data_IF_897010496978
#
_entry.id   IF_897010496978
#
_cell.length_a   1.000
_cell.length_b   1.000
_cell.length_c   1.000
_cell.angle_alpha   90.00
_cell.angle_beta   90.00
_cell.angle_gamma   90.00
#
_symmetry.space_group_name_H-M   'P 1'
#
loop_
_entity.id
_entity.type
_entity.pdbx_description
1 polymer ?
#
# COMPACT_ATOMS: atom_id res chain seq x y z
N UNK A 1 -11.42 -16.60 -16.23
CA UNK A 1 -10.99 -15.09 -15.57
C UNK A 1 -10.41 -14.26 -16.61
N UNK A 2 -10.82 -13.17 -16.54
CA UNK A 2 -9.43 -12.24 -17.66
C UNK A 2 -8.06 -11.98 -17.15
N UNK A 3 -7.45 -11.83 -17.62
CA UNK A 3 -6.04 -11.24 -17.21
C UNK A 3 -6.14 -9.98 -16.17
N UNK A 4 -6.83 -9.29 -16.33
CA UNK A 4 -7.54 -7.89 -15.99
C UNK A 4 -8.26 -8.44 -14.36
N UNK A 5 -8.95 -8.52 -13.99
CA UNK A 5 -9.95 -9.92 -12.99
C UNK A 5 -8.89 -10.14 -11.95
N UNK A 6 -7.76 -11.08 -13.04
CA UNK A 6 -6.83 -11.66 -11.74
C UNK A 6 -5.90 -10.94 -11.44
N UNK A 7 -5.64 -9.92 -12.05
CA UNK A 7 -4.99 -8.95 -11.57
C UNK A 7 -5.18 -8.16 -10.40
N UNK A 8 -6.78 -7.08 -10.84
CA UNK A 8 -7.59 -6.94 -9.47
C UNK A 8 -7.35 -8.19 -8.31
N UNK A 9 -7.58 -8.90 -8.60
CA UNK A 9 -7.71 -10.04 -7.72
C UNK A 9 -6.49 -10.14 -6.83
N UNK A 10 -5.26 -10.21 -7.79
CA UNK A 10 -3.68 -9.80 -6.74
C UNK A 10 -3.66 -9.15 -5.91
N UNK A 11 -3.97 -7.51 -5.98
CA UNK A 11 -4.32 -6.37 -5.62
C UNK A 11 -4.59 -5.99 -4.14
N UNK A 12 -5.84 -7.18 -4.49
CA UNK A 12 -7.18 -6.94 -3.60
C UNK A 12 -6.61 -8.17 -2.19
N UNK A 13 -5.39 -9.33 -2.61
CA UNK A 13 -5.10 -10.14 -1.86
C UNK A 13 -3.77 -9.49 -0.86
N UNK A 14 -2.76 -9.06 -2.29
CA UNK A 14 -1.94 -8.05 -1.49
C UNK A 14 -2.42 -6.87 -0.16
N UNK A 15 -4.05 -6.11 -0.53
CA UNK A 15 -4.07 -5.13 0.22
C UNK A 15 -4.74 -5.91 1.78
N UNK A 16 -5.16 -7.19 1.98
CA UNK A 16 -5.55 -7.49 2.57
C UNK A 16 -4.30 -8.11 3.97
N UNK A 17 -3.42 -8.52 3.03
CA UNK A 17 -1.83 -9.02 3.62
C UNK A 17 -1.20 -7.53 3.92
N UNK A 18 -1.23 -6.53 3.46
CA UNK A 18 -0.91 -5.44 4.26
C UNK A 18 -1.70 -4.97 5.39
N UNK A 19 -3.21 -5.00 5.43
CA UNK A 19 -4.09 -4.81 6.48
C UNK A 19 -3.53 -5.42 8.03
N UNK A 20 -2.85 -6.92 7.69
CA UNK A 20 -2.20 -7.46 8.90
C UNK A 20 -1.39 -6.68 9.79
N UNK A 21 -1.14 -5.24 8.98
CA UNK A 21 0.22 -4.48 9.52
C UNK A 21 0.16 -4.20 11.16
N UNK A 22 -0.75 -3.07 11.30
CA UNK A 22 -1.39 -2.92 12.44
C UNK A 22 -1.36 -3.71 13.44
N UNK A 23 -2.00 -5.13 13.74
CA UNK A 23 -2.04 -6.05 14.23
C UNK A 23 -0.96 -6.25 14.06
N UNK A 24 0.11 -6.41 13.86
CA UNK A 24 1.47 -6.93 14.22
C UNK A 24 2.58 -6.44 15.11
N UNK A 25 2.30 -5.14 14.20
CA UNK A 25 3.24 -3.92 14.81
C UNK A 25 2.77 -4.04 15.97
N UNK A 26 1.34 -4.26 16.67
CA UNK A 26 0.94 -3.93 17.87
C UNK A 26 1.90 -4.75 18.94
N UNK A 27 2.58 -5.94 18.62
CA UNK A 27 3.21 -6.97 19.03
C UNK A 27 4.61 -6.53 19.12
N UNK A 28 5.00 -5.70 18.23
CA UNK A 28 6.70 -5.28 18.43
C UNK A 28 6.95 -4.00 18.90
N UNK A 29 7.29 -3.92 20.33
CA UNK A 29 7.63 -2.40 21.17
C UNK A 29 8.87 -1.75 20.18
N UNK A 30 9.23 -1.76 18.94
CA UNK A 30 10.42 -1.31 18.28
C UNK A 30 9.89 0.16 17.72
N UNK A 31 11.24 0.85 17.57
CA UNK A 31 11.34 2.18 17.18
C UNK A 31 10.72 1.50 15.52
N UNK A 32 9.81 2.69 15.17
CA UNK A 32 8.76 2.73 13.62
C UNK A 32 9.95 2.26 12.48
N UNK A 33 11.00 3.10 12.47
CA UNK A 33 12.39 2.61 11.85
C UNK A 33 13.00 1.18 11.71
N UNK A 34 13.01 0.77 13.22
CA UNK A 34 13.64 -0.53 13.31
C UNK A 34 12.73 -1.79 12.91
N UNK A 35 11.47 -1.48 13.14
CA UNK A 35 10.46 -2.42 12.47
C UNK A 35 10.06 -2.35 10.37
N UNK A 36 10.53 -0.99 10.30
CA UNK A 36 10.73 -0.67 8.94
C UNK A 36 11.22 -1.16 8.31
N UNK A 37 12.71 -1.26 8.70
CA UNK A 37 14.27 -1.94 8.49
C UNK A 37 14.18 -3.39 7.75
N UNK A 38 13.79 -4.08 9.86
CA UNK A 38 14.10 -5.37 9.72
C UNK A 38 12.91 -6.11 8.96
N UNK A 39 11.38 -5.37 9.07
CA UNK A 39 10.89 -6.46 7.78
C UNK A 39 10.94 -5.99 6.46
N UNK A 40 11.69 -5.40 6.10
CA UNK A 40 12.39 -5.11 4.56
C UNK A 40 13.38 -5.64 4.54
N UNK A 41 14.34 -6.06 5.67
CA UNK A 41 15.43 -6.82 5.56
C UNK A 41 14.67 -8.43 5.69
N UNK A 42 13.59 -8.90 6.04
CA UNK A 42 13.36 -10.27 6.05
C UNK A 42 12.46 -10.33 4.45
N UNK A 43 11.99 -9.82 4.48
CA UNK A 43 11.24 -9.88 3.03
C UNK A 43 12.19 -10.22 2.02
N UNK A 44 13.35 -8.99 1.92
CA UNK A 44 14.22 -9.31 0.74
C UNK A 44 14.69 -10.41 0.43
N UNK A 45 14.70 -11.22 1.96
CA UNK A 45 15.17 -12.70 1.48
C UNK A 45 14.23 -13.56 1.12
N UNK A 46 13.07 -13.16 1.56
CA UNK A 46 11.80 -14.51 0.78
C UNK A 46 11.39 -14.06 -0.38
N UNK A 47 11.74 -12.44 -1.11
CA UNK A 47 11.24 -11.65 -2.17
C UNK A 47 12.69 -12.29 -3.08
N UNK A 48 13.97 -12.20 -2.61
CA UNK A 48 15.01 -12.90 -3.17
C UNK A 48 14.84 -14.28 -3.86
N UNK A 49 14.55 -14.96 -3.05
CA UNK A 49 13.96 -16.89 -2.86
C UNK A 49 13.20 -16.67 -3.84
N UNK A 50 12.12 -15.62 -3.98
CA UNK A 50 11.05 -15.94 -5.34
C UNK A 50 11.03 -15.60 -6.25
N UNK A 51 12.07 -14.53 -6.89
CA UNK A 51 12.96 -14.14 -7.64
C UNK A 51 13.86 -15.35 -8.30
N UNK A 52 14.31 -15.85 -7.69
CA UNK A 52 15.92 -17.08 -8.09
C UNK A 52 14.33 -18.73 -8.30
N UNK A 53 13.51 -18.47 -7.80
CA UNK A 53 12.70 -19.88 -7.75
C UNK A 53 11.91 -19.81 -9.52
N UNK A 54 11.47 -18.39 -9.92
CA UNK A 54 10.70 -17.90 -10.43
C UNK A 54 11.46 -17.71 -11.63
N UNK A 55 12.95 -17.74 -11.87
CA UNK A 55 13.89 -17.56 -12.73
C UNK A 55 13.93 -16.11 -13.42
N UNK A 56 13.17 -15.03 -12.65
CA UNK A 56 13.04 -13.64 -12.87
C UNK A 56 14.49 -12.73 -12.90
N UNK A 57 14.68 -12.48 -14.15
CA UNK A 57 16.02 -11.64 -14.25
C UNK A 57 15.68 -10.15 -13.44
N UNK A 58 16.06 -9.82 -13.03
CA UNK A 58 16.68 -8.52 -12.11
C UNK A 58 16.58 -7.44 -13.08
N UNK A 59 15.89 -6.49 -13.49
CA UNK A 59 16.28 -5.52 -14.30
C UNK A 59 16.98 -4.06 -13.53
N UNK A 60 17.65 -3.26 -13.95
CA UNK A 60 18.07 -2.21 -13.52
C UNK A 60 17.83 -0.96 -14.61
N UNK A 61 17.32 0.17 -14.26
CA UNK A 61 16.97 1.34 -15.59
C UNK A 61 16.12 2.05 -14.65
N UNK A 62 16.37 3.74 -15.26
CA UNK A 62 15.68 4.75 -14.63
C UNK A 62 14.24 4.32 -14.23
N UNK A 63 13.20 3.69 -15.02
CA UNK A 63 11.98 3.05 -14.77
C UNK A 63 11.89 2.20 -13.21
N UNK A 64 12.61 1.35 -13.23
CA UNK A 64 12.67 0.48 -12.23
C UNK A 64 13.48 1.16 -10.82
N UNK A 65 14.36 1.77 -10.67
CA UNK A 65 15.10 2.48 -10.01
C UNK A 65 13.59 3.98 -9.18
N UNK A 66 13.45 4.81 -10.29
CA UNK A 66 12.05 5.43 -9.79
C UNK A 66 10.89 4.66 -8.73
N UNK A 67 10.92 3.58 -9.42
CA UNK A 67 9.60 2.65 -8.89
C UNK A 67 9.80 2.18 -7.21
N UNK A 68 11.63 1.61 -7.05
CA UNK A 68 12.00 1.64 -5.86
C UNK A 68 12.48 2.81 -4.75
N UNK A 69 12.81 3.67 -5.63
CA UNK A 69 12.69 4.93 -4.78
C UNK A 69 11.20 5.44 -4.40
N UNK A 70 10.45 5.35 -5.00
CA UNK A 70 9.19 5.24 -4.59
C UNK A 70 8.27 4.31 -3.37
N UNK A 71 8.49 3.14 -3.60
CA UNK A 71 8.26 1.76 -2.54
C UNK A 71 9.13 2.39 -1.46
N UNK A 72 10.46 2.35 -1.32
CA UNK A 72 10.85 2.39 -0.15
C UNK A 72 10.67 4.00 0.60
N UNK A 73 10.60 4.89 -0.13
CA UNK A 73 9.68 6.39 0.16
C UNK A 73 8.50 5.99 1.03
N UNK A 74 7.28 5.04 0.30
CA UNK A 74 6.11 4.93 0.88
C UNK A 74 6.22 4.22 2.22
N UNK A 75 7.62 3.26 2.26
CA UNK A 75 7.41 2.79 3.19
C UNK A 75 8.14 3.29 4.62
N UNK A 76 9.41 4.07 4.48
CA UNK A 76 9.99 4.73 5.63
C UNK A 76 9.38 6.65 5.76
N UNK A 77 8.95 7.11 4.59
CA UNK A 77 7.91 8.35 5.24
C UNK A 77 6.67 7.87 5.76
N UNK A 78 6.27 7.03 5.44
CA UNK A 78 4.90 6.77 6.49
C UNK A 78 5.07 6.03 7.83
N UNK A 79 6.33 5.65 7.85
CA UNK A 79 7.05 5.27 9.19
C UNK A 79 7.38 6.52 10.02
N UNK A 80 8.10 7.48 9.38
CA UNK A 80 8.51 8.50 9.95
C UNK A 80 7.19 9.93 10.56
N UNK A 81 6.34 9.76 9.49
CA UNK A 81 4.67 10.78 9.52
C UNK A 81 4.25 10.25 11.00
N UNK A 82 4.05 8.59 10.80
CA UNK A 82 3.42 8.28 12.33
C UNK A 82 4.12 8.67 13.43
N UNK A 83 5.56 8.95 13.79
CA UNK A 83 6.42 9.33 14.80
C UNK A 83 6.04 11.21 14.79
N UNK A 84 5.96 12.03 14.03
CA UNK A 84 5.73 13.28 13.83
C UNK A 84 3.66 13.99 14.02
N UNK A 85 2.86 13.21 13.29
CA UNK A 85 1.32 13.31 13.98
C UNK A 85 0.93 12.17 14.27
N UNK A 86 -0.05 11.95 14.44
CA UNK A 86 -1.25 10.80 14.62
C UNK A 86 -0.69 9.87 13.66
N UNK A 87 -1.25 8.32 13.95
CA UNK A 87 -1.89 7.57 13.14
C UNK A 87 -2.91 7.15 12.30
N UNK A 88 -3.67 8.46 12.57
CA UNK A 88 -5.20 8.43 11.62
C UNK A 88 -5.11 9.91 11.07
N UNK A 89 -4.15 10.63 11.08
CA UNK A 89 -3.90 11.67 10.16
C UNK A 89 -2.64 11.11 9.33
N UNK A 90 -1.50 10.17 9.73
CA UNK A 90 -0.29 9.43 9.01
C UNK A 90 -1.85 8.28 7.69
N UNK A 91 -2.29 7.93 7.80
CA UNK A 91 -3.08 7.13 7.18
C UNK A 91 -3.96 7.72 5.96
N UNK A 92 -4.88 8.49 7.15
CA UNK A 92 -5.95 9.37 5.53
C UNK A 92 -5.23 9.94 4.70
N UNK A 93 -4.09 10.78 5.19
CA UNK A 93 -3.02 11.55 4.12
C UNK A 93 -2.29 10.75 2.99
N UNK A 94 -2.12 9.75 3.68
CA UNK A 94 -1.45 8.50 2.55
C UNK A 94 -2.03 8.36 1.70
N UNK A 95 -3.45 7.69 1.95
CA UNK A 95 -4.56 7.19 1.06
C UNK A 95 -5.19 7.81 0.34
N UNK A 96 -4.84 9.46 0.66
CA UNK A 96 -4.77 10.50 -1.00
C UNK A 96 -4.24 9.89 -2.42
N UNK A 97 -3.54 9.03 -2.10
CA UNK A 97 -2.57 8.06 -3.37
C UNK A 97 -3.35 7.81 -4.19
N UNK A 98 -4.53 7.69 -4.44
CA UNK A 98 -5.66 8.06 -5.70
C UNK A 98 -5.44 8.59 -6.65
N UNK A 99 -5.51 9.98 -5.69
CA UNK A 99 -6.02 11.30 -6.07
C UNK A 99 -4.50 11.50 -7.20
N UNK A 100 -3.03 11.15 -6.32
CA UNK A 100 -2.02 11.30 -7.32
C UNK A 100 -1.64 10.95 -8.04
N UNK A 101 -2.36 9.76 -8.33
CA UNK A 101 -2.39 8.81 -9.36
C UNK A 101 -3.08 9.29 -10.34
N UNK A 102 -4.32 9.30 -10.36
CA UNK A 102 -5.00 10.29 -11.20
C UNK A 102 -4.28 11.65 -11.85
N UNK A 103 -3.76 12.12 -11.01
CA UNK A 103 -3.07 13.48 -11.57
C UNK A 103 -1.75 13.12 -11.81
N UNK A 104 -0.70 12.27 -11.86
CA UNK A 104 0.65 12.27 -11.81
C UNK A 104 0.30 11.22 -13.58
N UNK A 105 -0.74 10.34 -13.67
CA UNK A 105 -1.10 9.74 -15.12
C UNK A 105 -1.49 10.99 -16.13
N UNK A 106 -2.35 11.63 -15.80
CA UNK A 106 -2.47 13.10 -16.24
C UNK A 106 -1.28 13.92 -17.05
N UNK A 107 -0.49 14.13 -16.24
CA UNK A 107 0.42 14.61 -16.14
C UNK A 107 1.62 14.04 -17.04
N UNK A 108 2.05 12.93 -16.85
CA UNK A 108 2.75 12.18 -17.46
C UNK A 108 2.51 11.17 -18.46
N UNK A 109 1.30 10.90 -18.43
CA UNK A 109 1.42 9.91 -19.80
C UNK A 109 -0.15 10.59 -20.37
N UNK A 110 -0.43 11.80 -20.27
CA UNK A 110 -1.62 12.22 -20.54
C UNK A 110 -2.96 11.68 -20.69
N UNK A 111 -3.29 10.87 -19.92
CA UNK A 111 -4.51 9.79 -19.76
C UNK A 111 -5.49 10.77 -19.19
N UNK A 112 -6.45 11.50 -19.64
CA UNK A 112 -7.44 12.30 -19.16
C UNK A 112 -8.10 11.71 -17.55
N UNK A 113 -8.71 11.98 -16.76
CA UNK A 113 -9.53 11.80 -15.75
C UNK A 113 -10.54 11.27 -16.23
N UNK A 114 -10.83 10.00 -15.91
CA UNK A 114 -12.44 9.34 -16.02
C UNK A 114 -13.23 9.87 -14.97
N UNK A 115 -14.51 10.28 -15.50
CA UNK A 115 -15.48 10.27 -14.71
C UNK A 115 -15.84 9.17 -13.60
N UNK A 116 -15.46 8.26 -13.88
CA UNK A 116 -15.99 7.44 -12.76
C UNK A 116 -14.65 7.08 -11.97
N UNK A 117 -13.48 7.34 -12.50
CA UNK A 117 -12.07 7.18 -11.52
C UNK A 117 -11.91 8.39 -10.67
N UNK A 118 -12.76 9.47 -10.90
CA UNK A 118 -12.75 10.80 -9.77
C UNK A 118 -13.87 10.17 -9.08
N UNK A 119 -14.95 10.25 -9.83
CA UNK A 119 -16.18 9.50 -8.30
C UNK A 119 -15.68 8.24 -7.57
N UNK A 120 -14.90 7.67 -7.87
CA UNK A 120 -15.09 6.26 -6.84
C UNK A 120 -13.58 6.97 -5.69
N UNK A 121 -12.90 7.53 -6.41
CA UNK A 121 -11.98 8.79 -5.48
C UNK A 121 -12.45 8.89 -4.62
N UNK A 122 -13.35 9.80 -4.81
CA UNK A 122 -14.52 11.37 -3.85
C UNK A 122 -15.01 10.21 -2.59
N UNK A 123 -15.59 9.47 -2.90
CA UNK A 123 -16.44 8.37 -2.09
C UNK A 123 -15.37 7.72 -1.51
N UNK A 124 -14.57 7.04 -1.95
CA UNK A 124 -13.51 6.67 -1.04
C UNK A 124 -12.61 7.09 0.06
N UNK A 125 -12.06 8.39 -0.40
CA UNK A 125 -11.85 9.67 0.63
C UNK A 125 -12.62 9.61 1.56
N UNK A 126 -13.84 10.13 0.89
CA UNK A 126 -14.91 10.61 2.15
C UNK A 126 -14.96 9.54 3.05
N UNK A 127 -15.33 8.12 2.95
CA UNK A 127 -15.32 6.58 3.29
C UNK A 127 -13.99 6.97 4.35
N UNK A 128 -13.18 7.16 4.03
CA UNK A 128 -11.57 6.96 4.45
C UNK A 128 -11.86 7.84 6.00
N UNK A 129 -12.42 9.57 5.79
CA UNK A 129 -12.64 10.63 6.07
C UNK A 129 -13.36 10.07 7.49
N UNK A 130 -14.47 9.30 7.06
CA UNK A 130 -15.58 9.35 7.73
C UNK A 130 -15.14 8.02 8.96
N UNK A 131 -14.40 6.97 8.41
CA UNK A 131 -13.83 5.90 9.21
C UNK A 131 -12.52 6.59 10.26
N UNK A 132 -11.99 7.57 9.51
CA UNK A 132 -11.16 8.11 11.01
C UNK A 132 -11.25 9.35 11.76
N UNK A 133 -12.45 10.05 11.32
CA UNK A 133 -13.12 11.37 12.20
C UNK A 133 -12.64 11.46 13.10
N UNK A 134 -13.08 10.83 14.07
CA UNK A 134 -12.93 10.42 15.78
C UNK A 134 -10.84 10.15 16.05
N UNK A 135 -10.17 10.26 15.31
CA UNK A 135 -8.48 10.18 15.17
C UNK A 135 -7.96 11.27 14.54
N UNK A 136 -8.71 11.68 14.17
CA UNK A 136 -8.14 13.50 13.26
C UNK A 136 -7.64 14.47 14.37
N UNK A 137 -6.76 14.41 14.30
CA UNK A 137 -6.50 15.90 14.96
C UNK A 137 -5.47 17.33 13.83
N UNK A 138 -5.53 18.27 14.46
CA UNK A 138 -4.31 19.41 13.70
C UNK A 138 -3.16 18.86 13.92
N UNK A 139 -2.50 17.93 14.25
CA UNK A 139 -1.56 17.30 14.47
C UNK A 139 -0.10 17.97 13.85
N UNK A 140 0.98 17.24 13.94
CA UNK A 140 2.63 18.29 13.61
C UNK A 140 2.41 18.84 12.18
N UNK A 141 2.16 20.41 11.24
CA UNK A 141 2.63 20.09 10.38
C UNK A 141 3.14 19.52 9.15
N UNK A 142 4.72 19.42 9.83
CA UNK A 142 5.72 18.66 9.03
C UNK A 142 5.10 17.09 9.48
N UNK A 143 5.03 16.36 9.98
CA UNK A 143 4.57 15.11 10.08
C UNK A 143 3.17 15.22 8.99
N UNK A 144 2.27 15.67 9.37
CA UNK A 144 1.01 15.63 8.27
C UNK A 144 2.04 16.01 6.80
N UNK A 145 2.84 16.84 6.84
CA UNK A 145 3.75 17.05 4.96
C UNK A 145 4.18 15.55 4.42
N UNK A 146 4.82 15.04 5.80
CA UNK A 146 6.20 14.09 5.60
C UNK A 146 4.53 12.52 5.06
N UNK A 147 3.69 12.37 5.78
CA UNK A 147 2.44 11.72 5.23
C UNK A 147 2.03 11.68 3.87
N UNK A 148 1.51 12.87 3.42
CA UNK A 148 1.50 13.48 2.31
C UNK A 148 2.33 12.95 1.19
N UNK A 149 3.71 13.53 1.39
CA UNK A 149 4.80 12.89 0.35
C UNK A 149 4.55 11.46 0.64
N UNK A 150 4.55 10.90 1.10
CA UNK A 150 4.35 9.12 1.71
C UNK A 150 3.53 9.11 0.58
N UNK A 151 2.26 9.55 0.53
CA UNK A 151 1.39 8.89 -0.98
C UNK A 151 1.52 9.47 -2.05
N UNK A 152 2.52 10.38 -2.07
CA UNK A 152 3.10 10.37 -3.45
C UNK A 152 3.49 9.35 -3.69
N UNK A 153 4.46 9.02 -3.14
CA UNK A 153 5.24 7.94 -3.20
C UNK A 153 4.29 6.73 -3.45
N UNK A 154 3.33 6.73 -3.06
CA UNK A 154 2.83 5.45 -3.26
C UNK A 154 2.06 5.44 -4.41
N UNK A 155 1.32 6.59 -5.15
CA UNK A 155 1.01 6.68 -6.22
C UNK A 155 2.42 6.21 -7.11
N UNK A 156 3.57 6.77 -7.16
CA UNK A 156 4.44 6.08 -7.93
C UNK A 156 4.63 4.27 -7.73
N UNK A 157 4.45 3.90 -6.68
CA UNK A 157 4.43 2.31 -6.71
C UNK A 157 3.18 1.92 -7.86
N UNK A 158 2.10 2.56 -7.69
CA UNK A 158 0.89 1.57 -8.41
C UNK A 158 1.29 2.11 -9.92
N UNK A 159 1.84 2.96 -10.13
CA UNK A 159 2.51 3.51 -11.64
C UNK A 159 3.24 2.91 -12.20
N UNK A 160 4.54 2.04 -11.34
CA UNK A 160 5.81 1.67 -11.73
C UNK A 160 5.66 0.60 -13.36
N UNK A 161 4.65 0.49 -13.11
CA UNK A 161 4.65 -0.66 -14.39
C UNK A 161 3.95 0.27 -15.77
N UNK A 162 3.62 1.44 -15.83
CA UNK A 162 2.98 2.62 -16.68
C UNK A 162 4.21 2.86 -17.39
N UNK A 163 5.49 3.06 -16.77
CA UNK A 163 6.71 3.12 -17.50
C UNK A 163 7.08 1.97 -19.10
N UNK A 164 7.55 3.26 -19.76
CA UNK A 164 8.33 1.85 -20.95
C UNK A 164 9.69 1.02 -20.03
N UNK A 165 9.73 0.04 -20.51
CA UNK A 165 10.94 -1.33 -19.85
C UNK A 165 11.10 -0.69 -18.43
N UNK A 166 9.41 -1.12 -17.96
CA UNK A 166 9.92 -0.69 -16.38
C UNK A 166 8.98 -2.19 -15.85
N UNK A 167 9.77 -2.72 -14.50
CA UNK A 167 9.36 -3.50 -14.28
C UNK A 167 9.34 -4.01 -12.42
N UNK A 168 7.93 -4.51 -11.77
CA UNK A 168 7.88 -3.88 -10.54
C UNK A 168 8.00 -4.91 -9.54
N UNK A 169 8.82 -6.20 -10.18
CA UNK A 169 9.65 -7.36 -9.38
C UNK A 169 11.11 -6.83 -9.20
N UNK A 170 11.54 -6.42 -10.31
CA UNK A 170 12.79 -5.72 -9.91
C UNK A 170 12.48 -4.08 -8.99
N UNK A 171 11.64 -3.56 -9.35
CA UNK A 171 11.17 -2.20 -8.56
C UNK A 171 11.37 -2.55 -6.78
N UNK A 172 10.41 -3.43 -6.44
CA UNK A 172 9.68 -3.69 -4.82
C UNK A 172 11.45 -4.49 -4.72
N UNK A 173 11.72 -5.61 -5.31
CA UNK A 173 13.39 -5.28 -4.81
C UNK A 173 14.45 -4.75 -4.20
N UNK A 174 14.95 -3.72 -5.44
CA UNK A 174 15.36 -3.15 -4.98
C UNK A 174 14.82 -1.46 -3.72
N UNK A 175 13.51 -1.28 -3.72
CA UNK A 175 12.73 -0.76 -2.76
C UNK A 175 12.93 -1.24 -1.12
N UNK A 176 12.96 -2.82 -1.75
CA UNK A 176 13.58 -3.67 0.32
C UNK A 176 14.52 -3.39 0.48
N UNK A 177 15.38 -3.51 -0.71
CA UNK A 177 17.11 -3.11 -0.33
C UNK A 177 17.23 -1.68 0.24
N UNK A 178 16.56 -0.66 -0.31
CA UNK A 178 16.58 0.69 0.34
C UNK A 178 16.37 0.84 1.47
N UNK A 179 15.32 0.08 1.85
CA UNK A 179 13.97 0.23 2.95
C UNK A 179 15.12 -0.26 4.26
N UNK A 180 15.34 -1.37 4.04
CA UNK A 180 15.91 -2.39 4.93
C UNK A 180 17.72 -1.66 5.17
N UNK A 181 18.52 -0.74 4.43
CA UNK A 181 19.74 -0.36 4.51
C UNK A 181 19.50 0.74 5.23
N UNK A 182 18.00 1.49 5.13
CA UNK A 182 17.61 2.96 5.92
C UNK A 182 17.71 2.69 6.92
N UNK A 183 16.67 1.57 7.55
CA UNK A 183 15.82 1.38 8.60
C UNK A 183 16.78 0.40 9.95
N UNK A 184 17.49 -0.64 9.67
CA UNK A 184 18.07 -1.81 10.13
C UNK A 184 18.83 -1.27 11.32
N UNK A 185 19.45 -0.51 10.88
CA UNK A 185 20.28 0.06 11.94
C UNK A 185 19.69 0.29 13.16
N UNK A 186 18.80 1.11 13.09
CA UNK A 186 17.60 1.29 14.22
C UNK A 186 17.65 0.05 15.43
N UNK A 187 17.70 -1.09 14.82
CA UNK A 187 17.29 -2.16 15.75
C UNK A 187 18.44 -2.52 17.08
N UNK A 188 19.80 -1.45 16.59
CA UNK A 188 20.75 -1.78 17.49
C UNK A 188 20.45 -1.10 18.75
N UNK A 189 19.53 -0.23 18.90
CA UNK A 189 18.61 0.49 20.15
C UNK A 189 17.70 -0.01 20.77
N UNK A 190 17.36 -1.49 20.23
CA UNK A 190 16.28 -1.90 20.71
C UNK A 190 16.29 -2.86 21.95
N UNK A 191 15.89 -3.76 22.85
CA UNK A 191 15.98 -4.22 23.91
C UNK A 191 15.01 -5.57 23.74
N UNK A 192 13.95 -5.54 23.61
CA UNK A 192 13.05 -6.58 23.86
C UNK A 192 12.91 -7.36 22.44
N UNK A 193 13.48 -8.67 22.61
CA UNK A 193 13.27 -9.54 21.63
C UNK A 193 12.66 -10.80 21.69
N UNK A 194 11.82 -10.35 22.77
CA UNK A 194 10.82 -11.65 23.49
C UNK A 194 10.00 -12.18 22.35
N UNK A 195 9.39 -13.12 22.42
CA UNK A 195 8.99 -14.42 21.45
C UNK A 195 7.42 -13.25 20.79
N UNK A 196 6.91 -12.65 21.16
CA UNK A 196 5.90 -12.01 20.61
C UNK A 196 6.94 -10.67 19.44
N UNK A 197 7.75 -10.09 19.95
CA UNK A 197 8.21 -9.33 19.43
C UNK A 197 8.92 -9.92 17.68
N UNK A 198 9.79 -11.27 18.21
CA UNK A 198 10.56 -11.72 17.36
C UNK A 198 9.06 -12.38 15.70
N UNK A 199 8.44 -12.85 16.73
CA UNK A 199 6.92 -13.60 16.03
C UNK A 199 6.60 -12.60 15.23
N UNK A 200 6.07 -11.42 15.95
CA UNK A 200 5.66 -10.32 15.11
C UNK A 200 6.41 -9.93 14.09
N UNK A 201 7.76 -9.43 14.57
CA UNK A 201 8.51 -9.00 13.32
C UNK A 201 8.61 -10.07 11.77
N UNK A 202 8.93 -11.40 12.41
CA UNK A 202 8.68 -12.47 11.26
C UNK A 202 7.32 -12.10 10.39
N UNK A 203 6.43 -12.72 11.12
CA UNK A 203 5.57 -11.90 10.25
C UNK A 203 5.09 -11.16 9.77
N UNK A 204 5.32 -9.86 10.21
CA UNK A 204 5.14 -8.64 9.46
C UNK A 204 6.75 -9.09 7.92
N UNK A 205 7.73 -9.27 7.94
CA UNK A 205 8.18 -9.74 6.85
C UNK A 205 8.11 -10.43 5.90
N UNK A 206 7.59 -11.44 6.30
CA UNK A 206 7.31 -12.42 5.39
C UNK A 206 6.03 -12.24 4.89
N UNK A 207 4.79 -12.21 5.44
CA UNK A 207 3.78 -12.25 5.09
C UNK A 207 2.96 -10.60 4.75
N UNK A 208 3.19 -9.58 5.16
CA UNK A 208 2.76 -8.15 5.44
C UNK A 208 3.53 -7.66 4.44
N UNK A 209 4.95 -7.84 4.02
CA UNK A 209 5.48 -7.23 2.99
C UNK A 209 6.08 -8.63 2.42
N UNK A 210 6.76 -9.47 2.17
CA UNK A 210 7.30 -10.14 0.84
C UNK A 210 6.25 -11.01 0.42
N UNK A 211 4.93 -11.49 0.74
CA UNK A 211 4.24 -11.76 0.03
C UNK A 211 3.02 -11.19 -0.47
N UNK A 212 2.85 -9.89 0.54
CA UNK A 212 1.91 -8.97 -0.08
C UNK A 212 2.56 -8.10 -1.11
N UNK A 213 4.03 -7.91 -0.85
CA UNK A 213 4.34 -7.23 -2.89
C UNK A 213 5.04 -7.98 -3.49
N UNK A 214 4.78 -9.57 -3.21
CA UNK A 214 4.71 -10.60 -4.63
C UNK A 214 3.57 -10.37 -5.10
N UNK A 215 2.53 -10.51 -4.53
CA UNK A 215 0.96 -10.41 -4.72
C UNK A 215 0.93 -8.57 -6.11
N UNK A 216 1.29 -7.79 -5.27
CA UNK A 216 1.46 -6.45 -5.83
C UNK A 216 1.94 -6.62 -7.24
N UNK A 217 3.10 -6.68 -6.85
CA UNK A 217 3.93 -6.88 -8.35
C UNK A 217 3.09 -7.70 -9.24
N UNK A 218 2.64 -9.21 -9.35
CA UNK A 218 1.78 -9.50 -10.47
C UNK A 218 0.41 -8.34 -10.51
N UNK A 219 -0.36 -8.13 -9.47
CA UNK A 219 -1.34 -7.54 -9.51
C UNK A 219 -0.97 -6.22 -10.58
N UNK A 220 -0.41 -5.33 -10.51
CA UNK A 220 0.16 -4.05 -11.08
C UNK A 220 0.25 -4.67 -12.75
N UNK A 221 1.11 -5.56 -12.89
CA UNK A 221 0.97 -6.00 -14.30
C UNK A 221 0.00 -6.16 -15.17
N UNK A 222 -1.20 -6.71 -14.94
CA UNK A 222 -2.16 -6.57 -15.05
C UNK A 222 -3.28 -5.60 -15.29
N UNK A 223 -3.31 -5.09 -14.08
CA UNK A 223 -3.81 -3.56 -13.26
C UNK A 223 -3.69 -2.47 -13.81
N UNK A 224 -4.64 -1.55 -14.00
CA UNK A 224 -4.17 -0.09 -14.46
C UNK A 224 -3.86 0.46 -12.92
N UNK A 225 -3.15 1.51 -13.04
CA UNK A 225 -2.60 2.36 -11.56
C UNK A 225 -3.74 2.93 -11.03
N UNK A 226 -4.66 3.42 -11.49
CA UNK A 226 -6.09 4.27 -10.51
C UNK A 226 -6.86 3.09 -10.30
N UNK A 227 -6.70 1.75 -10.73
CA UNK A 227 -7.82 0.57 -10.09
C UNK A 227 -7.21 0.37 -9.24
N UNK A 228 -5.77 -0.06 -9.44
CA UNK A 228 -5.01 -0.98 -8.55
C UNK A 228 -4.75 -0.02 -6.90
N UNK A 229 -4.87 1.40 -7.01
CA UNK A 229 -5.01 2.20 -6.17
C UNK A 229 -6.21 2.18 -5.61
N UNK A 230 -7.20 2.69 -6.22
CA UNK A 230 -8.65 2.19 -5.68
C UNK A 230 -8.79 1.13 -4.64
N UNK A 231 -8.38 0.26 -5.73
CA UNK A 231 -8.39 -1.13 -4.90
C UNK A 231 -7.91 -1.32 -3.58
N UNK A 232 -6.56 -1.38 -3.51
CA UNK A 232 -5.56 -1.04 -2.08
C UNK A 232 -6.81 0.12 -0.85
N UNK A 233 -7.41 0.76 -1.26
CA UNK A 233 -8.51 1.22 -0.32
C UNK A 233 -9.04 0.40 0.92
N UNK A 234 -8.80 -0.73 0.35
CA UNK A 234 -9.51 -1.61 1.11
C UNK A 234 -8.89 -1.77 2.89
N UNK A 235 -7.48 -1.37 2.51
CA UNK A 235 -6.25 -1.62 3.70
C UNK A 235 -6.56 -0.95 4.90
N UNK A 236 -6.68 0.21 4.76
CA UNK A 236 -7.18 1.34 5.75
C UNK A 236 -8.32 1.05 6.93
N UNK A 237 -8.92 0.52 5.92
CA UNK A 237 -10.09 0.17 6.81
C UNK A 237 -10.14 -1.32 7.37
N UNK A 238 -9.77 -2.00 6.93
CA UNK A 238 -9.89 -3.36 7.18
C UNK A 238 -8.78 -3.41 8.28
N UNK A 239 -7.41 -2.94 8.38
CA UNK A 239 -6.05 -2.65 9.06
C UNK A 239 -6.78 -3.04 10.42
N UNK A 240 -7.80 -1.38 10.75
CA UNK A 240 -8.33 -1.04 12.16
C UNK A 240 -9.31 -1.90 12.89
N UNK A 241 -10.37 -2.74 11.67
CA UNK A 241 -11.20 -4.00 12.05
C UNK A 241 -10.44 -5.15 12.50
N UNK A 242 -9.01 -5.61 11.91
CA UNK A 242 -8.28 -6.98 12.01
C UNK A 242 -8.04 -6.38 13.83
N UNK A 243 -7.43 -5.13 14.25
CA UNK A 243 -7.12 -5.03 15.47
C UNK A 243 -8.57 -4.75 16.27
N UNK A 244 -9.60 -4.13 15.86
CA UNK A 244 -10.23 -4.04 16.81
C UNK A 244 -11.12 -5.50 17.37
N UNK A 245 -11.36 -6.45 16.24
CA UNK A 245 -11.61 -7.78 16.87
C UNK A 245 -10.55 -8.75 17.49
N UNK A 246 -9.38 -8.12 17.15
CA UNK A 246 -8.39 -9.25 18.37
C UNK A 246 -8.08 -8.69 19.52
N UNK A 247 -8.08 -7.00 19.32
CA UNK A 247 -7.77 -6.51 20.92
C UNK A 247 -9.10 -6.16 21.34
N UNK A 248 -10.41 -6.71 21.54
CA UNK A 248 -11.87 -6.35 21.78
C UNK A 248 -11.85 -4.49 21.79
N UNK A 249 -11.19 -3.99 20.94
CA UNK A 249 -11.32 -2.15 20.54
C UNK A 249 -13.01 -2.28 20.17
N UNK A 250 -13.05 -0.70 20.56
CA UNK A 250 -14.66 -0.60 19.71
C UNK A 250 -14.47 0.33 18.31
N UNK A 251 -15.43 0.08 17.59
CA UNK A 251 -15.11 0.64 16.27
C UNK A 251 -16.50 1.42 16.43
N UNK A 252 -16.54 2.82 15.92
CA UNK A 252 -17.55 3.62 16.53
C UNK A 252 -18.20 3.12 15.11
N UNK A 253 -19.52 3.75 15.13
CA UNK A 253 -21.15 3.42 14.03
C UNK A 253 -20.44 4.20 12.98
N UNK A 254 -19.90 5.78 12.71
CA UNK A 254 -19.05 6.45 11.69
C UNK A 254 -18.21 5.80 11.54
N UNK A 255 -17.48 5.28 11.99
CA UNK A 255 -16.37 4.22 11.18
C UNK A 255 -16.88 2.96 9.99
N UNK A 256 -18.15 2.68 11.15
CA UNK A 256 -19.08 1.02 9.94
C UNK A 256 -19.15 2.04 8.61
N UNK A 257 -19.89 3.43 9.18
CA UNK A 257 -20.45 4.01 7.48
C UNK A 257 -19.75 3.78 6.71
N UNK A 258 -18.20 4.69 7.17
CA UNK A 258 -16.86 4.96 6.13
C UNK A 258 -16.38 4.02 5.19
N UNK A 259 -16.57 2.53 6.56
CA UNK A 259 -16.51 0.88 6.01
C UNK A 259 -17.44 1.10 4.84
N UNK A 260 -18.40 1.10 4.78
CA UNK A 260 -19.34 0.56 3.87
C UNK A 260 -19.27 1.44 2.69
N UNK A 261 -18.98 2.49 3.27
CA UNK A 261 -19.08 3.75 1.81
C UNK A 261 -17.57 3.23 1.02
N UNK A 262 -16.44 2.64 1.82
CA UNK A 262 -15.33 2.64 0.93
C UNK A 262 -15.45 1.09 0.07
N UNK A 263 -16.32 0.31 0.94
CA UNK A 263 -16.45 -0.71 0.21
C UNK A 263 -17.21 -1.10 -0.85
N UNK A 264 -18.56 -0.07 -0.80
CA UNK A 264 -19.53 -0.08 -1.91
C UNK A 264 -19.11 0.68 -2.86
N UNK A 265 -17.73 1.63 -2.50
CA UNK A 265 -17.09 2.56 -4.18
C UNK A 265 -16.48 1.80 -4.56
N UNK A 266 -15.30 0.83 -3.87
CA UNK A 266 -14.80 -0.17 -4.41
C UNK A 266 -15.09 -1.43 -5.51
N UNK A 267 -16.85 -1.98 -4.73
CA UNK A 267 -16.97 -2.92 -5.82
C UNK A 267 -17.64 -2.14 -6.88
N UNK A 268 -18.28 -1.11 -6.70
CA UNK A 268 -19.55 -0.41 -7.51
C UNK A 268 -18.08 -0.17 -8.77
N UNK A 269 -16.96 0.56 -8.40
CA UNK A 269 -16.04 0.74 -9.46
C UNK A 269 -15.60 -0.54 -10.18
N UNK A 270 -15.08 -1.88 -9.76
CA UNK A 270 -14.69 -2.75 -9.99
C UNK A 270 -16.03 -3.45 -10.83
N UNK A 271 -16.76 -3.31 -10.37
CA UNK A 271 -17.83 -3.90 -11.33
C UNK A 271 -17.96 -2.99 -12.75
N UNK A 272 -18.40 -1.53 -12.58
CA UNK A 272 -18.61 -1.01 -13.67
C UNK A 272 -17.68 -1.16 -14.74
N UNK A 273 -15.99 -1.19 -14.30
CA UNK A 273 -14.96 -1.18 -14.93
C UNK A 273 -15.09 -2.61 -16.00
N UNK A 274 -15.47 -3.91 -15.14
CA UNK A 274 -15.16 -4.98 -15.80
C UNK A 274 -16.28 -5.47 -16.76
N UNK A 275 -17.55 -4.96 -16.77
CA UNK A 275 -18.48 -4.69 -17.63
C UNK A 275 -17.79 -3.97 -19.18
N UNK A 276 -17.75 -2.55 -18.61
CA UNK A 276 -17.13 -1.97 -19.99
C UNK A 276 -15.99 -2.56 -20.49
N UNK A 277 -15.08 -3.20 -19.94
CA UNK A 277 -14.30 -3.99 -20.80
C UNK A 277 -14.56 -5.11 -21.29
N UNK A 278 -15.48 -6.26 -20.68
CA UNK A 278 -16.52 -6.98 -21.34
C UNK A 278 -17.06 -6.70 -23.11
N UNK A 279 -17.87 -5.63 -23.20
CA UNK A 279 -18.64 -4.80 -24.02
C UNK A 279 -17.86 -4.29 -25.16
N UNK A 280 -16.19 -3.57 -24.97
CA UNK A 280 -15.63 -3.13 -25.39
C UNK A 280 -14.64 -4.49 -26.39
N UNK A 281 -14.80 -5.53 -25.83
CA UNK A 281 -14.12 -6.85 -26.12
C UNK A 281 -15.09 -7.67 -27.15
N UNK A 282 -16.24 -7.14 -27.08
CA UNK A 282 -17.92 -7.82 -28.00
C UNK A 282 -18.20 -7.16 -29.24
N UNK A 283 -17.15 -5.75 -28.94
CA UNK A 283 -17.43 -4.80 -30.28
C UNK A 283 -16.08 -4.85 -31.51
N UNK A 284 -15.55 -5.59 -30.87
CA UNK A 284 -14.28 -5.18 -31.67
C UNK A 284 -13.80 -7.44 -32.40
#
# INVERSE_FOLDING_TARGET
MSRQTKGILYVFISAVLFSMGGLFVKLVPWNPLAINGIRNLIALIVFGIYLKVTHHKLVVNGAVLFGAVCMAGTTTLYCLANKLTTAANAIVLQFTAPVFVIFLMWIFFKERPKKLDVTACVFVFIGILCFFIDGLSSGNMLGNGVAMLSGVCYAGVFMMNSFPDSDSQSSIFLGQIISALTGSWFVFGETDFGVAAVGGILVLGVFQVAVAYIFMAKGLEDTPAVTASLTTAIEPILNPILVALVYHEMVTSLALVGAVIVVGAIVTYNVIKAKGSKEAAALG
#
